data_IF_841876534547
#
_entry.id   IF_841876534547
#
_cell.length_a   1.000
_cell.length_b   1.000
_cell.length_c   1.000
_cell.angle_alpha   90.00
_cell.angle_beta   90.00
_cell.angle_gamma   90.00
#
_symmetry.space_group_name_H-M   'P 1'
#
loop_
_entity.id
_entity.type
_entity.pdbx_description
1 polymer ?
#
# COMPACT_ATOMS: atom_id res chain seq x y z
N UNK A 1 -26.78 -9.48 -13.01
CA UNK A 1 -26.70 -8.57 -11.87
C UNK A 1 -25.79 -9.20 -11.09
N UNK A 2 -25.21 -8.32 -10.46
CA UNK A 2 -24.56 -8.66 -9.34
C UNK A 2 -24.82 -9.58 -8.46
N UNK A 3 -24.60 -10.77 -8.19
CA UNK A 3 -24.80 -11.88 -7.10
C UNK A 3 -24.34 -11.51 -5.65
N UNK A 4 -25.56 -11.52 -5.19
CA UNK A 4 -25.74 -11.23 -3.72
C UNK A 4 -24.66 -11.14 -2.81
N UNK A 5 -23.90 -12.45 -2.99
CA UNK A 5 -22.60 -12.66 -3.05
C UNK A 5 -21.39 -11.29 -2.90
N UNK A 6 -21.79 -10.91 -4.39
CA UNK A 6 -20.35 -9.88 -4.87
C UNK A 6 -20.95 -8.53 -3.93
N UNK A 7 -21.87 -8.41 -3.53
CA UNK A 7 -22.80 -7.00 -2.92
C UNK A 7 -22.45 -7.52 -1.16
N UNK A 8 -22.28 -8.45 -0.73
CA UNK A 8 -22.02 -8.88 0.60
C UNK A 8 -20.10 -8.73 0.78
N UNK A 9 -19.43 -9.53 -0.03
CA UNK A 9 -18.23 -9.58 0.10
C UNK A 9 -17.56 -7.68 -0.21
N UNK A 10 -18.21 -6.80 -1.30
CA UNK A 10 -17.89 -5.60 -1.12
C UNK A 10 -18.71 -4.88 0.12
N UNK A 11 -19.73 -4.87 1.04
CA UNK A 11 -19.67 -4.61 2.71
C UNK A 11 -19.05 -5.22 3.52
N UNK A 12 -18.76 -6.36 3.54
CA UNK A 12 -17.38 -6.87 3.90
C UNK A 12 -16.23 -6.18 4.73
N UNK A 13 -15.54 -6.55 2.45
CA UNK A 13 -14.17 -5.32 2.59
C UNK A 13 -14.34 -3.37 2.86
N UNK A 14 -15.78 -3.00 2.37
CA UNK A 14 -16.05 -1.60 3.57
C UNK A 14 -16.15 -1.84 5.35
N UNK A 15 -16.36 -2.87 5.82
CA UNK A 15 -16.57 -2.59 7.20
C UNK A 15 -14.94 -3.29 7.43
N UNK A 16 -14.28 -3.90 6.55
CA UNK A 16 -13.24 -3.79 7.94
C UNK A 16 -12.40 -2.81 7.35
N UNK A 17 -12.42 -2.11 6.04
CA UNK A 17 -11.49 -0.92 5.84
C UNK A 17 -11.77 0.59 6.40
N UNK A 18 -13.08 0.59 6.57
CA UNK A 18 -13.97 1.77 7.65
C UNK A 18 -12.87 1.74 8.83
N UNK A 19 -12.72 0.70 9.66
CA UNK A 19 -12.09 0.52 11.25
C UNK A 19 -10.59 0.49 10.93
N UNK A 20 -9.67 0.80 9.14
CA UNK A 20 -8.67 1.35 9.18
C UNK A 20 -8.09 2.50 8.80
N UNK A 21 -7.73 2.82 9.96
CA UNK A 21 -7.93 4.56 10.40
C UNK A 21 -6.32 5.24 10.18
N UNK A 22 -5.32 3.94 10.41
CA UNK A 22 -3.78 4.93 10.42
C UNK A 22 -3.47 5.40 8.64
N UNK A 23 -2.71 6.18 9.01
CA UNK A 23 -1.99 6.70 7.61
C UNK A 23 -1.14 5.67 6.89
N UNK A 24 -0.47 4.59 7.09
CA UNK A 24 -0.20 3.79 6.73
C UNK A 24 -0.72 2.59 5.55
N UNK A 25 -2.50 3.04 6.59
CA UNK A 25 -3.18 1.42 5.27
C UNK A 25 -4.36 2.50 4.67
N UNK A 26 -4.37 1.81 3.42
CA UNK A 26 -5.01 2.72 2.44
C UNK A 26 -6.85 2.71 3.48
N UNK A 27 -7.32 4.56 3.38
CA UNK A 27 -8.43 4.82 4.24
C UNK A 27 -9.53 4.97 2.92
N UNK A 28 -10.59 4.39 3.60
CA UNK A 28 -11.72 4.42 3.18
C UNK A 28 -12.63 5.71 2.80
N UNK A 29 -13.03 6.43 2.46
CA UNK A 29 -13.52 7.14 2.02
C UNK A 29 -14.95 7.50 2.34
N UNK A 30 -16.02 6.17 1.55
CA UNK A 30 -17.25 5.95 1.89
C UNK A 30 -17.53 4.94 0.87
N UNK A 31 -19.00 4.31 1.38
CA UNK A 31 -19.43 3.28 0.55
C UNK A 31 -20.59 3.48 -0.31
N UNK A 32 -20.89 3.43 -1.44
CA UNK A 32 -22.00 3.53 -2.54
C UNK A 32 -22.64 2.60 -2.48
N UNK A 33 -23.96 1.92 -1.92
CA UNK A 33 -24.67 0.75 -2.53
C UNK A 33 -25.79 1.10 -3.29
N UNK A 34 -26.14 2.22 -3.40
CA UNK A 34 -27.71 2.60 -3.77
C UNK A 34 -27.48 2.56 -5.72
N UNK A 35 -26.13 2.05 -5.98
CA UNK A 35 -26.56 1.98 -7.47
C UNK A 35 -26.65 0.35 -7.53
N UNK A 36 -27.82 -0.24 -7.60
CA UNK A 36 -27.71 -1.19 -7.54
C UNK A 36 -27.14 -2.24 -8.37
N UNK A 37 -26.67 -1.59 -9.78
CA UNK A 37 -26.30 -2.50 -10.81
C UNK A 37 -24.23 -2.31 -10.92
N UNK A 38 -23.71 -0.67 -9.50
CA UNK A 38 -22.24 -1.22 -9.37
C UNK A 38 -22.57 -0.43 -8.38
N UNK A 39 -22.39 -1.48 -7.17
CA UNK A 39 -22.07 -1.29 -5.32
C UNK A 39 -20.06 -0.54 -5.38
N UNK A 40 -19.96 0.72 -5.10
CA UNK A 40 -18.42 0.70 -5.23
C UNK A 40 -17.87 1.42 -3.68
N UNK A 41 -16.79 1.26 -3.69
CA UNK A 41 -15.74 1.43 -2.53
C UNK A 41 -15.18 3.05 -2.85
N UNK A 42 -15.27 3.76 -1.96
CA UNK A 42 -13.89 4.99 -2.57
C UNK A 42 -13.12 4.97 -1.58
N UNK A 43 -11.92 5.43 -2.26
CA UNK A 43 -10.77 5.34 -1.25
C UNK A 43 -9.97 6.49 -1.67
N UNK A 44 -8.98 7.05 -0.29
CA UNK A 44 -7.94 7.72 -0.46
C UNK A 44 -7.20 7.55 -1.58
N UNK A 45 -7.35 8.94 -2.48
CA UNK A 45 -5.74 8.40 -4.00
C UNK A 45 -4.49 8.68 -3.29
N UNK A 46 -3.74 7.91 -3.50
CA UNK A 46 -2.40 7.71 -3.36
C UNK A 46 -1.78 8.53 -4.81
N UNK A 47 -0.96 9.41 -4.35
CA UNK A 47 0.21 10.23 -5.51
C UNK A 47 0.85 9.86 -6.18
N UNK A 48 1.22 8.24 -5.60
CA UNK A 48 2.34 7.36 -5.89
C UNK A 48 2.29 6.45 -7.23
N UNK A 49 3.58 5.38 -6.97
CA UNK A 49 3.44 4.10 -7.59
C UNK A 49 3.45 3.13 -6.35
N UNK A 50 2.88 2.11 -7.25
CA UNK A 50 2.82 0.76 -6.48
C UNK A 50 4.43 0.81 -5.68
N UNK A 51 4.75 -0.27 -4.81
CA UNK A 51 5.65 -0.48 -4.32
C UNK A 51 6.31 -1.69 -5.28
N UNK A 52 5.72 -2.56 -6.38
CA UNK A 52 6.52 -3.04 -7.20
C UNK A 52 7.00 -2.57 -8.57
N UNK A 53 6.24 -1.62 -8.80
CA UNK A 53 6.74 -0.22 -9.96
C UNK A 53 7.86 0.19 -9.15
N UNK A 54 7.92 0.76 -7.75
CA UNK A 54 9.19 1.40 -7.22
C UNK A 54 10.60 0.14 -7.19
N UNK A 55 10.45 -0.33 -7.02
CA UNK A 55 11.39 -1.59 -6.79
C UNK A 55 11.65 -1.72 -8.08
N UNK A 56 11.02 -1.94 -9.47
CA UNK A 56 11.21 -1.77 -10.46
C UNK A 56 12.45 -0.83 -11.07
N UNK A 57 11.92 0.37 -11.00
CA UNK A 57 12.83 1.50 -11.30
C UNK A 57 14.43 1.49 -10.94
N UNK A 58 14.36 1.13 -9.32
CA UNK A 58 15.75 1.34 -8.74
C UNK A 58 16.31 0.13 -9.39
N UNK A 59 15.61 -1.21 -9.92
CA UNK A 59 16.67 -1.70 -10.73
C UNK A 59 16.88 -1.74 -12.34
N UNK A 60 16.05 -0.58 -12.87
CA UNK A 60 16.36 -0.11 -14.51
C UNK A 60 17.65 0.82 -13.87
N UNK A 61 17.89 1.42 -13.17
CA UNK A 61 19.05 2.57 -12.82
C UNK A 61 20.39 1.27 -13.19
N UNK A 62 20.68 1.28 -14.53
CA UNK A 62 21.70 0.46 -14.79
C UNK A 62 23.12 0.54 -14.05
N UNK A 63 23.57 -0.60 -13.70
CA UNK A 63 25.05 -0.87 -13.08
C UNK A 63 25.94 -0.96 -13.86
N UNK A 64 26.25 -0.20 -15.26
CA UNK A 64 27.10 -0.39 -16.00
C UNK A 64 28.32 0.81 -15.94
N UNK A 65 28.56 1.06 -14.74
CA UNK A 65 29.74 2.10 -14.75
C UNK A 65 30.38 1.52 -13.13
N UNK A 66 31.50 0.48 -13.19
CA UNK A 66 31.99 0.23 -12.56
C UNK A 66 33.51 0.98 -11.48
N UNK A 67 33.50 2.38 -11.27
CA UNK A 67 34.07 3.37 -10.73
C UNK A 67 33.41 4.06 -9.10
N UNK A 68 33.83 3.50 -8.06
CA UNK A 68 33.85 4.02 -6.71
C UNK A 68 34.58 5.14 -6.79
N UNK A 69 33.50 6.97 -7.07
CA UNK A 69 34.10 7.70 -6.55
C UNK A 69 33.29 7.72 -5.08
N UNK A 70 34.91 8.11 -4.20
CA UNK A 70 34.85 8.12 -2.59
C UNK A 70 33.77 8.80 -2.39
N UNK A 71 33.08 8.39 -1.36
CA UNK A 71 31.99 9.36 -0.16
C UNK A 71 30.21 9.52 -0.97
N UNK A 72 30.30 9.69 -2.19
CA UNK A 72 29.32 9.66 -3.10
C UNK A 72 28.33 8.51 -2.82
N UNK A 73 28.54 7.18 -3.35
CA UNK A 73 28.04 6.13 -3.41
C UNK A 73 28.05 5.78 -1.80
N UNK A 74 28.56 6.11 -0.92
CA UNK A 74 28.27 5.48 0.34
C UNK A 74 26.80 5.91 0.90
N UNK A 75 26.91 7.74 0.79
CA UNK A 75 25.53 8.67 0.84
C UNK A 75 24.21 7.95 -0.09
N UNK A 76 24.68 7.51 -0.93
CA UNK A 76 23.12 7.37 -2.04
C UNK A 76 23.12 5.92 -1.39
N UNK A 77 23.89 4.93 -0.98
CA UNK A 77 23.40 3.51 0.05
C UNK A 77 23.14 3.73 1.32
N UNK A 78 23.17 4.64 1.77
CA UNK A 78 22.89 5.21 3.33
C UNK A 78 21.44 5.61 2.92
N UNK A 79 21.21 6.59 2.31
CA UNK A 79 20.18 7.35 1.85
C UNK A 79 18.51 5.92 1.20
N UNK A 80 19.43 5.32 0.41
CA UNK A 80 18.36 3.68 0.31
C UNK A 80 18.16 3.57 0.98
N UNK A 81 18.63 2.86 2.64
CA UNK A 81 18.86 1.83 3.54
C UNK A 81 17.90 2.81 4.18
N UNK A 82 17.88 4.02 4.22
CA UNK A 82 17.21 5.00 5.70
C UNK A 82 15.60 4.67 4.63
N UNK A 83 15.42 4.59 3.85
CA UNK A 83 14.23 4.83 2.95
C UNK A 83 13.53 3.07 3.04
N UNK A 84 14.45 2.03 2.70
CA UNK A 84 13.66 0.83 2.93
C UNK A 84 13.11 0.65 4.55
N UNK A 85 13.99 1.03 5.28
CA UNK A 85 14.03 1.04 6.54
C UNK A 85 12.56 2.05 7.23
N UNK A 86 12.39 2.75 6.50
CA UNK A 86 11.32 3.89 6.79
C UNK A 86 9.62 3.24 6.01
N UNK A 87 9.86 2.25 5.06
CA UNK A 87 9.35 1.51 4.47
C UNK A 87 8.86 0.14 5.06
N UNK A 88 9.68 -0.07 5.41
CA UNK A 88 9.50 -1.63 6.76
C UNK A 88 8.75 -1.22 7.42
N UNK A 89 9.00 0.17 8.08
CA UNK A 89 8.68 -0.04 9.66
C UNK A 89 6.46 1.12 8.77
N UNK A 90 6.78 1.14 8.07
CA UNK A 90 5.29 1.80 7.63
C UNK A 90 4.48 0.51 7.62
N UNK A 91 4.76 -0.12 6.86
CA UNK A 91 4.47 -1.31 6.59
C UNK A 91 4.22 -2.24 8.02
N UNK A 92 4.74 -2.40 8.79
CA UNK A 92 4.98 -3.16 10.20
C UNK A 92 3.49 -2.16 10.77
N UNK A 93 3.58 -0.95 10.72
CA UNK A 93 2.66 -0.04 11.52
C UNK A 93 1.00 -0.56 11.32
N UNK A 94 1.45 -0.69 9.76
CA UNK A 94 -0.60 -0.56 8.96
C UNK A 94 -0.89 -2.45 9.45
N UNK A 95 0.37 -3.28 9.56
CA UNK A 95 -0.18 -4.60 9.49
C UNK A 95 -0.62 -5.30 11.32
N UNK A 96 -0.04 -3.60 11.87
CA UNK A 96 -0.19 -4.08 13.52
C UNK A 96 -1.76 -3.61 13.86
N UNK A 97 -2.22 -2.51 12.75
CA UNK A 97 -3.29 -2.00 12.79
C UNK A 97 -4.12 -2.95 12.66
N UNK A 98 -3.95 -3.70 11.29
CA UNK A 98 -4.61 -4.38 10.68
C UNK A 98 -4.93 -5.80 11.68
N UNK A 99 -3.92 -6.22 12.49
CA UNK A 99 -4.26 -7.41 13.46
C UNK A 99 -4.64 -7.19 14.31
N UNK A 100 -4.52 -5.69 14.83
CA UNK A 100 -5.70 -5.52 16.01
C UNK A 100 -6.62 -5.29 15.84
N UNK A 101 -7.17 -4.97 14.65
CA UNK A 101 -8.80 -5.28 14.24
C UNK A 101 -8.97 -6.50 13.93
N UNK A 102 -8.52 -8.04 13.90
CA UNK A 102 -8.73 -9.08 14.49
C UNK A 102 -8.93 -9.45 12.66
N UNK A 103 -8.21 -9.01 11.66
CA UNK A 103 -8.47 -9.10 10.35
C UNK A 103 -7.32 -9.99 9.88
N UNK A 104 -7.11 -10.90 9.03
CA UNK A 104 -5.66 -11.08 8.53
C UNK A 104 -5.55 -10.79 6.95
N UNK A 105 -4.66 -10.26 6.17
CA UNK A 105 -4.15 -9.90 6.01
C UNK A 105 -3.33 -10.93 4.73
N UNK A 106 -4.03 -11.59 4.11
CA UNK A 106 -3.15 -12.74 3.19
C UNK A 106 -2.83 -12.90 1.93
N UNK A 107 -2.61 -11.55 1.51
CA UNK A 107 -1.83 -11.38 0.25
C UNK A 107 -0.93 -9.84 0.13
#
# INVERSE_FOLDING_TARGET
FPDDDHISRLDNEYTISKHLMHCNATRTAFLRMELRDSPSIFLEWATGVTLAEWIKSIHSTDISSPRPIDGCSTLICERKLEFITQLALNISKALSEIHDAGVTHNN
#
